data_IF_868641139235
#
_entry.id   IF_868641139235
#
_cell.length_a   1.000
_cell.length_b   1.000
_cell.length_c   1.000
_cell.angle_alpha   90.00
_cell.angle_beta   90.00
_cell.angle_gamma   90.00
#
_symmetry.space_group_name_H-M   'P 1'
#
loop_
_entity.id
_entity.type
_entity.pdbx_description
1 polymer ?
#
# COMPACT_ATOMS: atom_id res chain seq x y z
N UNK A 1 -15.95 25.51 4.66
CA UNK A 1 -15.29 24.36 3.22
C UNK A 1 -16.50 24.49 2.33
N UNK A 2 -16.63 24.88 1.35
CA UNK A 2 -17.32 24.32 0.33
C UNK A 2 -17.52 22.99 -0.42
N UNK A 3 -18.70 22.36 -0.92
CA UNK A 3 -18.71 21.20 -1.58
C UNK A 3 -17.45 20.67 -2.53
N UNK A 4 -16.94 21.62 -2.97
CA UNK A 4 -16.05 21.67 -4.12
C UNK A 4 -15.09 21.45 -3.65
N UNK A 5 -14.02 22.15 -2.25
CA UNK A 5 -13.07 21.80 -1.63
C UNK A 5 -13.20 20.22 -1.28
N UNK A 6 -13.94 19.72 -0.59
CA UNK A 6 -14.20 18.29 0.21
C UNK A 6 -13.97 17.59 -1.21
N UNK A 7 -14.64 17.80 -2.11
CA UNK A 7 -14.40 17.21 -4.06
C UNK A 7 -12.85 16.78 -4.73
N UNK A 8 -12.69 18.32 -4.56
CA UNK A 8 -10.81 18.11 -4.74
C UNK A 8 -10.18 17.57 -3.70
N UNK A 9 -10.37 17.43 -2.19
CA UNK A 9 -9.97 16.59 -1.25
C UNK A 9 -9.61 15.19 -1.42
N UNK A 10 -10.92 14.67 -2.12
CA UNK A 10 -11.12 13.11 -2.06
C UNK A 10 -10.44 12.99 -3.47
N UNK A 11 -10.12 13.73 -4.49
CA UNK A 11 -9.21 13.44 -5.74
C UNK A 11 -8.06 13.17 -5.50
N UNK A 12 -7.77 14.30 -4.73
CA UNK A 12 -6.14 14.60 -4.24
C UNK A 12 -5.41 13.83 -3.64
N UNK A 13 -6.69 12.72 -2.56
CA UNK A 13 -6.65 11.62 -1.76
C UNK A 13 -5.75 10.24 -2.72
N UNK A 14 -6.87 10.01 -3.71
CA UNK A 14 -6.91 8.88 -4.35
C UNK A 14 -5.74 9.16 -5.44
N UNK A 15 -5.31 10.14 -6.12
CA UNK A 15 -4.76 10.39 -6.99
C UNK A 15 -3.00 10.35 -6.11
N UNK A 16 -2.75 10.69 -5.07
CA UNK A 16 -1.54 10.06 -4.31
C UNK A 16 -1.43 8.82 -3.94
N UNK A 17 -2.67 8.03 -3.90
CA UNK A 17 -2.82 6.43 -3.24
C UNK A 17 -1.63 5.95 -4.52
N UNK A 18 -2.99 6.59 -6.05
CA UNK A 18 -2.22 5.89 -7.13
C UNK A 18 -0.69 5.71 -7.43
N UNK A 19 -0.05 7.06 -7.36
CA UNK A 19 0.95 7.14 -7.64
C UNK A 19 1.95 6.66 -6.53
N UNK A 20 1.87 6.35 -5.22
CA UNK A 20 2.36 5.29 -4.43
C UNK A 20 2.44 4.26 -4.56
N UNK A 21 1.07 3.55 -4.73
CA UNK A 21 1.04 2.45 -5.79
C UNK A 21 2.40 2.25 -6.74
N UNK A 22 1.97 2.70 -7.91
CA UNK A 22 2.65 2.84 -8.93
C UNK A 22 3.75 2.74 -8.24
N UNK A 23 4.60 3.79 -8.15
CA UNK A 23 6.15 3.54 -8.11
C UNK A 23 6.76 2.85 -6.91
N UNK A 24 6.08 2.32 -6.28
CA UNK A 24 6.12 1.36 -4.71
C UNK A 24 6.51 -0.21 -5.60
N UNK A 25 5.52 0.00 -6.75
CA UNK A 25 4.91 -1.68 -7.31
C UNK A 25 6.21 -1.89 -8.22
N UNK A 26 6.53 -0.87 -9.14
CA UNK A 26 7.47 -0.99 -10.42
C UNK A 26 8.77 -1.02 -10.24
N UNK A 27 9.24 -0.71 -8.62
CA UNK A 27 10.20 -0.65 -7.63
C UNK A 27 10.83 -2.00 -7.41
N UNK A 28 9.61 -2.63 -7.28
CA UNK A 28 9.56 -3.89 -6.41
C UNK A 28 9.55 -4.97 -7.50
N UNK A 29 8.75 -4.90 -8.72
CA UNK A 29 8.41 -5.99 -9.32
C UNK A 29 9.00 -5.81 -10.32
N UNK A 30 9.21 -4.80 -10.93
CA UNK A 30 10.33 -4.63 -12.49
C UNK A 30 11.83 -3.91 -12.35
N UNK A 31 12.51 -5.19 -12.24
CA UNK A 31 14.02 -5.17 -12.46
C UNK A 31 14.96 -4.76 -13.39
N UNK A 32 14.38 -5.22 -14.87
CA UNK A 32 15.32 -5.20 -15.89
C UNK A 32 14.05 -4.98 -17.22
N UNK A 33 14.68 -4.49 -17.90
CA UNK A 33 13.42 -4.18 -19.09
C UNK A 33 14.20 -5.29 -20.17
N UNK A 34 13.84 -6.27 -20.16
CA UNK A 34 14.33 -7.44 -21.52
C UNK A 34 13.47 -6.72 -22.62
N UNK A 35 12.00 -6.66 -22.21
CA UNK A 35 10.97 -7.07 -23.32
C UNK A 35 9.59 -5.76 -23.04
N UNK A 36 9.00 -5.85 -23.59
CA UNK A 36 8.04 -4.36 -23.68
C UNK A 36 7.31 -5.09 -23.00
N UNK A 37 6.06 -6.21 -22.46
CA UNK A 37 5.82 -6.86 -22.12
C UNK A 37 5.89 -7.50 -20.70
N UNK A 38 5.24 -7.21 -19.53
CA UNK A 38 5.34 -8.25 -18.55
C UNK A 38 4.97 -9.65 -18.33
N UNK A 39 5.91 -10.10 -18.03
CA UNK A 39 5.94 -11.61 -17.83
C UNK A 39 4.82 -12.26 -16.36
N UNK A 40 4.68 -13.05 -16.75
CA UNK A 40 3.70 -13.51 -15.73
C UNK A 40 3.71 -13.16 -14.47
N UNK A 41 5.34 -13.57 -14.06
CA UNK A 41 6.10 -13.36 -12.56
C UNK A 41 5.35 -11.69 -12.35
N UNK A 42 6.49 -10.94 -13.17
CA UNK A 42 5.74 -9.31 -12.67
C UNK A 42 4.57 -9.13 -12.58
N UNK A 43 3.17 -9.72 -13.77
CA UNK A 43 2.09 -9.15 -13.48
C UNK A 43 1.48 -9.68 -12.28
N UNK A 44 1.91 -10.98 -11.74
CA UNK A 44 1.27 -11.51 -10.20
C UNK A 44 2.40 -11.20 -9.22
N UNK A 45 3.64 -10.44 -9.18
CA UNK A 45 4.03 -9.88 -8.54
C UNK A 45 3.53 -8.32 -8.37
N UNK A 46 3.34 -7.78 -9.25
CA UNK A 46 2.37 -6.59 -9.28
C UNK A 46 1.24 -6.45 -8.59
N UNK A 47 0.32 -7.47 -8.62
CA UNK A 47 -0.80 -7.23 -7.89
C UNK A 47 -0.74 -7.62 -6.67
N UNK A 48 0.06 -8.76 -6.22
CA UNK A 48 0.38 -8.55 -4.76
C UNK A 48 1.08 -7.57 -4.23
N UNK A 49 1.58 -7.03 -4.47
CA UNK A 49 2.47 -5.58 -4.47
C UNK A 49 1.29 -4.72 -4.06
N UNK A 50 0.54 -4.24 -4.68
CA UNK A 50 -0.63 -3.56 -4.53
C UNK A 50 -1.78 -3.81 -3.24
N UNK A 51 -1.61 -5.61 -3.30
CA UNK A 51 -2.46 -5.84 -1.88
C UNK A 51 -1.97 -5.69 -0.56
N UNK A 52 -0.35 -5.66 -0.32
CA UNK A 52 0.65 -5.86 0.56
C UNK A 52 0.68 -3.71 0.83
N UNK A 53 0.73 -2.85 -0.27
CA UNK A 53 1.00 -1.35 -0.14
C UNK A 53 -0.30 -1.34 0.27
N UNK A 54 -1.47 -1.88 -0.02
CA UNK A 54 -3.14 -1.01 1.12
C UNK A 54 -2.81 -1.74 2.40
N UNK A 55 -2.55 -2.75 2.20
CA UNK A 55 -2.50 -3.53 3.94
C UNK A 55 -1.44 -2.63 4.88
N UNK A 56 -0.58 -2.18 4.47
CA UNK A 56 0.91 -1.03 4.74
C UNK A 56 0.14 0.20 4.51
N UNK A 57 -0.61 0.75 3.76
CA UNK A 57 -0.60 2.34 3.66
C UNK A 57 -1.92 1.99 5.01
N UNK A 58 -2.83 1.52 4.99
CA UNK A 58 -3.93 1.39 6.62
C UNK A 58 -3.05 1.22 7.84
N UNK A 59 -2.47 0.21 7.95
CA UNK A 59 -1.31 0.24 9.39
C UNK A 59 -0.35 1.40 9.52
N UNK A 60 -0.12 1.87 8.25
CA UNK A 60 0.46 3.45 8.91
C UNK A 60 -0.39 4.28 9.43
N UNK A 61 -1.80 4.26 8.72
CA UNK A 61 -3.06 5.40 8.81
C UNK A 61 -3.34 5.13 9.87
N UNK A 62 -3.49 3.66 10.73
CA UNK A 62 -3.99 3.40 11.82
C UNK A 62 -2.48 4.16 13.24
N UNK A 63 -1.20 3.85 12.80
CA UNK A 63 -0.42 4.84 13.57
C UNK A 63 -0.41 6.76 13.49
N UNK A 64 -0.77 6.93 12.43
CA UNK A 64 -0.49 8.56 12.01
C UNK A 64 -1.96 9.11 12.78
N UNK A 65 -2.97 8.57 13.21
CA UNK A 65 -4.33 8.84 13.58
C UNK A 65 -4.89 7.95 14.42
N UNK A 66 -4.52 7.47 15.46
CA UNK A 66 -5.12 6.53 16.53
C UNK A 66 -6.24 7.09 16.92
N UNK A 67 -7.03 8.31 16.99
CA UNK A 67 -8.79 8.42 17.27
C UNK A 67 -9.50 7.78 16.01
N UNK A 68 -8.79 7.63 14.64
CA UNK A 68 -9.77 7.27 13.54
C UNK A 68 -8.91 5.46 13.33
N UNK A 69 -8.55 5.14 14.26
CA UNK A 69 -7.93 3.53 14.27
C UNK A 69 -9.55 2.46 14.51
N UNK A 70 -9.44 2.47 13.36
CA UNK A 70 -10.63 0.96 13.61
C UNK A 70 -10.33 0.25 14.58
N UNK A 71 -10.99 0.06 15.72
CA UNK A 71 -10.61 -0.84 16.59
C UNK A 71 -10.68 -2.30 15.92
N UNK A 72 -9.29 -2.69 15.97
CA UNK A 72 -8.86 -4.22 15.82
C UNK A 72 -9.42 -5.23 16.74
N UNK A 73 -10.73 -6.08 16.46
CA UNK A 73 -11.38 -6.82 17.04
C UNK A 73 -10.52 -8.30 16.28
N UNK A 74 -10.31 -9.16 16.75
CA UNK A 74 -9.29 -9.20 18.22
C UNK A 74 -8.32 -10.24 17.47
N UNK A 75 -7.52 -10.26 18.33
CA UNK A 75 -5.83 -10.90 18.10
C UNK A 75 -5.06 -10.79 16.67
N UNK A 76 -4.80 -9.69 16.18
CA UNK A 76 -2.99 -10.25 15.68
C UNK A 76 -1.84 -10.86 16.69
N UNK A 77 -1.64 -11.92 17.23
CA UNK A 77 -0.94 -12.08 18.66
C UNK A 77 0.35 -10.96 17.95
N UNK A 78 0.76 -10.28 19.20
CA UNK A 78 2.07 -9.48 19.30
C UNK A 78 3.18 -10.02 18.34
N UNK A 79 3.48 -9.19 17.34
CA UNK A 79 4.60 -9.31 16.89
C UNK A 79 5.63 -9.82 17.64
N UNK A 80 6.10 -11.08 16.79
CA UNK A 80 7.24 -12.04 17.56
C UNK A 80 8.09 -11.34 16.40
N UNK A 81 8.97 -10.47 17.04
CA UNK A 81 10.17 -10.21 16.45
C UNK A 81 11.08 -11.79 16.26
N UNK A 82 10.98 -12.64 15.26
CA UNK A 82 11.71 -13.42 15.04
C UNK A 82 13.31 -12.94 14.59
N UNK A 83 13.65 -12.21 15.43
CA UNK A 83 15.21 -12.31 14.75
C UNK A 83 15.78 -13.96 14.83
N UNK A 84 15.78 -14.38 13.92
CA UNK A 84 16.74 -14.99 13.58
C UNK A 84 17.12 -15.13 12.24
N UNK A 85 18.03 -14.35 11.29
CA UNK A 85 19.05 -15.31 11.24
C UNK A 85 18.83 -16.59 11.16
N UNK A 86 18.09 -17.71 10.58
CA UNK A 86 18.42 -18.79 9.98
C UNK A 86 17.01 -18.92 8.69
#
# INVERSE_FOLDING_TARGET
MDDIDVKILEMKMISKMFTGISEACSAKCISKYSEGELNVGEAVCAERCAQKWMDTFKNVQSKINPQNAVPATPAEPAEQKKSSWF
#
